data_IF_310403017083
#
_entry.id   IF_310403017083
#
_cell.length_a   1.000
_cell.length_b   1.000
_cell.length_c   1.000
_cell.angle_alpha   90.00
_cell.angle_beta   90.00
_cell.angle_gamma   90.00
#
_symmetry.space_group_name_H-M   'P 1'
#
loop_
_entity.id
_entity.type
_entity.pdbx_description
1 polymer ?
#
# COMPACT_ATOMS: atom_id res chain seq x y z
N UNK A 1 17.67 -17.44 16.89
CA UNK A 1 17.03 -17.79 17.91
C UNK A 1 16.23 -19.14 17.66
N UNK A 2 15.98 -20.32 17.84
CA UNK A 2 15.16 -21.42 17.67
C UNK A 2 13.89 -21.35 17.09
N UNK A 3 13.23 -21.89 16.50
CA UNK A 3 12.11 -21.95 16.56
C UNK A 3 11.24 -22.41 17.53
N UNK A 4 10.37 -21.87 17.94
CA UNK A 4 9.59 -22.44 19.26
C UNK A 4 9.06 -23.74 19.11
N UNK A 5 9.70 -24.41 19.91
CA UNK A 5 9.52 -25.95 19.72
C UNK A 5 8.27 -26.60 20.28
N UNK A 6 7.17 -25.66 20.66
CA UNK A 6 5.87 -26.13 20.65
C UNK A 6 4.85 -25.95 19.53
N UNK A 7 4.55 -26.78 19.40
CA UNK A 7 3.54 -26.97 17.81
C UNK A 7 2.06 -26.15 18.69
N UNK A 8 1.74 -25.19 17.49
CA UNK A 8 0.36 -24.71 17.71
C UNK A 8 -0.84 -25.33 17.29
N UNK A 9 -1.37 -26.45 17.66
CA UNK A 9 -2.04 -27.37 17.48
C UNK A 9 -3.95 -27.01 17.81
N UNK A 10 -4.14 -25.93 18.77
CA UNK A 10 -5.27 -25.58 19.12
C UNK A 10 -5.90 -24.36 18.26
N UNK A 11 -6.66 -24.38 17.45
CA UNK A 11 -7.78 -23.38 17.07
C UNK A 11 -8.37 -22.53 18.26
N UNK A 12 -8.62 -23.38 19.28
CA UNK A 12 -9.63 -22.31 20.39
C UNK A 12 -8.94 -21.67 21.28
N UNK A 13 -7.53 -21.74 21.02
CA UNK A 13 -6.52 -21.02 22.33
C UNK A 13 -6.93 -19.71 22.16
N UNK A 14 -6.33 -19.14 23.70
CA UNK A 14 -6.48 -17.53 23.71
C UNK A 14 -5.63 -16.84 22.69
N UNK A 15 -4.19 -17.42 22.50
CA UNK A 15 -3.31 -16.88 21.40
C UNK A 15 -3.87 -17.14 19.77
N UNK A 16 -4.41 -18.01 19.13
CA UNK A 16 -4.88 -18.04 18.45
C UNK A 16 -5.87 -17.10 18.16
N UNK A 17 -7.39 -17.21 18.87
CA UNK A 17 -8.25 -16.23 19.30
C UNK A 17 -7.61 -14.69 19.13
N UNK A 18 -6.88 -14.25 19.75
CA UNK A 18 -6.29 -12.71 19.43
C UNK A 18 -5.87 -12.57 18.68
N UNK A 19 -4.94 -13.21 17.70
CA UNK A 19 -4.26 -13.25 16.17
C UNK A 19 -5.38 -12.86 15.36
N UNK A 20 -6.77 -14.06 15.61
CA UNK A 20 -7.79 -13.96 14.16
C UNK A 20 -8.25 -12.49 14.63
N UNK A 21 -8.56 -11.99 16.10
CA UNK A 21 -9.03 -10.81 15.99
C UNK A 21 -8.45 -9.66 15.05
N UNK A 22 -7.03 -9.77 14.74
CA UNK A 22 -6.61 -8.99 13.79
C UNK A 22 -6.80 -8.91 12.33
N UNK A 23 -7.86 -9.74 11.89
CA UNK A 23 -8.44 -9.75 10.71
C UNK A 23 -9.69 -8.54 10.61
N UNK A 24 -9.66 -8.00 11.83
CA UNK A 24 -10.77 -6.98 11.81
C UNK A 24 -10.06 -5.42 12.79
N UNK A 25 -10.63 -4.42 11.71
CA UNK A 25 -10.46 -3.27 12.96
C UNK A 25 -9.92 -2.79 13.81
N UNK A 26 -11.12 -3.49 14.50
CA UNK A 26 -11.57 -3.51 16.05
C UNK A 26 -9.99 -3.83 16.91
N UNK A 27 -10.16 -5.20 16.29
CA UNK A 27 -8.93 -5.86 16.65
C UNK A 27 -7.77 -5.24 16.44
N UNK A 28 -7.38 -4.88 15.27
CA UNK A 28 -6.05 -4.52 15.06
C UNK A 28 -5.71 -2.92 15.95
N UNK A 29 -6.89 -1.84 16.17
CA UNK A 29 -7.03 -0.66 16.77
C UNK A 29 -6.55 -1.33 18.30
N UNK A 30 -7.77 -2.00 18.90
CA UNK A 30 -7.10 -2.27 20.53
C UNK A 30 -5.81 -2.95 20.52
N UNK A 31 -5.22 -3.71 20.11
CA UNK A 31 -4.42 -4.16 20.22
C UNK A 31 -2.90 -3.87 19.64
N UNK A 32 -3.05 -2.47 18.61
CA UNK A 32 -1.61 -1.80 18.31
C UNK A 32 -1.00 -3.17 17.21
N UNK A 33 -1.70 -3.88 16.55
CA UNK A 33 -0.82 -5.11 15.86
C UNK A 33 -2.23 -5.42 14.74
N UNK A 34 -1.12 -5.58 13.46
CA UNK A 34 -1.68 -5.70 12.66
C UNK A 34 -1.33 -7.53 11.94
N UNK A 35 -2.39 -7.96 10.96
CA UNK A 35 -2.17 -9.33 10.40
C UNK A 35 -1.51 -9.38 9.11
N UNK A 36 -0.20 -9.84 8.68
CA UNK A 36 0.10 -9.84 7.66
C UNK A 36 0.15 -11.24 6.65
N UNK A 37 -0.71 -11.64 5.94
CA UNK A 37 -1.20 -12.98 5.32
C UNK A 37 -0.64 -13.45 3.97
N UNK A 38 -0.25 -14.35 3.70
CA UNK A 38 0.11 -15.43 2.73
C UNK A 38 1.92 -14.88 1.90
N UNK A 39 2.47 -15.81 1.46
CA UNK A 39 3.74 -16.05 1.41
C UNK A 39 4.60 -14.92 0.62
N UNK A 40 4.01 -14.47 -0.22
CA UNK A 40 4.36 -13.13 -0.55
C UNK A 40 4.97 -12.11 -0.08
N UNK A 41 3.80 -10.98 0.55
CA UNK A 41 3.40 -10.54 1.73
C UNK A 41 4.16 -10.36 3.02
N UNK A 42 4.34 -11.65 3.63
CA UNK A 42 5.38 -12.25 4.74
C UNK A 42 6.73 -12.00 4.17
N UNK A 43 7.22 -12.91 3.06
CA UNK A 43 8.19 -12.44 2.11
C UNK A 43 9.14 -11.02 2.36
N UNK A 44 8.00 -10.27 1.60
CA UNK A 44 8.61 -8.53 1.70
C UNK A 44 8.48 -8.20 3.06
N UNK A 45 7.51 -8.04 4.09
CA UNK A 45 7.76 -8.00 5.43
C UNK A 45 9.15 -8.08 5.60
N UNK A 46 9.43 -9.47 6.15
CA UNK A 46 11.02 -9.95 6.15
C UNK A 46 11.89 -9.10 5.40
N UNK A 47 12.10 -8.94 4.16
CA UNK A 47 13.43 -8.50 3.23
C UNK A 47 13.14 -7.14 3.93
N UNK A 48 12.44 -5.84 4.17
CA UNK A 48 12.14 -5.09 3.72
C UNK A 48 11.53 -3.87 4.87
N UNK A 49 10.91 -4.76 6.08
CA UNK A 49 10.16 -4.15 6.93
C UNK A 49 10.31 -5.05 8.34
N UNK A 50 11.46 -6.07 8.48
CA UNK A 50 11.59 -6.76 9.43
C UNK A 50 12.00 -6.46 10.74
N UNK A 51 12.24 -5.53 11.55
CA UNK A 51 11.77 -4.47 12.81
C UNK A 51 10.54 -4.46 13.30
N UNK A 52 9.00 -4.29 12.03
CA UNK A 52 8.10 -4.19 12.54
C UNK A 52 7.86 -5.23 13.02
N UNK A 53 8.42 -6.55 12.25
CA UNK A 53 7.31 -8.25 12.46
C UNK A 53 7.82 -8.45 14.02
N UNK A 54 7.02 -8.64 14.49
CA UNK A 54 7.17 -9.93 15.88
C UNK A 54 7.20 -11.15 16.02
N UNK A 55 6.12 -11.73 15.01
CA UNK A 55 5.79 -13.46 15.17
C UNK A 55 5.48 -13.74 13.42
N UNK A 56 5.83 -14.84 13.12
CA UNK A 56 5.73 -15.52 12.35
C UNK A 56 5.37 -16.71 12.58
N UNK A 57 3.64 -17.56 12.08
CA UNK A 57 3.58 -18.70 12.08
C UNK A 57 3.52 -19.04 10.73
N UNK A 58 4.25 -20.00 10.56
CA UNK A 58 4.23 -21.23 9.11
C UNK A 58 3.35 -22.87 9.56
N UNK A 59 2.63 -22.77 8.82
CA UNK A 59 2.20 -24.30 8.10
C UNK A 59 3.40 -25.08 8.76
N UNK A 60 2.97 -26.43 9.51
CA UNK A 60 3.96 -27.49 9.51
C UNK A 60 3.06 -28.49 10.95
N UNK A 61 3.66 -29.72 10.81
CA UNK A 61 3.45 -30.61 11.92
C UNK A 61 4.74 -31.06 13.12
N UNK A 62 4.84 -31.66 13.52
CA UNK A 62 5.85 -32.90 14.15
C UNK A 62 7.29 -32.92 13.49
N UNK A 63 6.68 -33.60 12.02
CA UNK A 63 7.94 -33.43 11.12
C UNK A 63 8.77 -32.36 10.28
N UNK A 64 7.97 -31.23 10.48
CA UNK A 64 8.74 -30.07 9.76
C UNK A 64 7.39 -29.07 9.41
N UNK A 65 8.22 -28.20 8.40
CA UNK A 65 7.62 -27.15 8.05
C UNK A 65 6.70 -27.70 6.59
N UNK A 66 5.36 -27.23 6.52
CA UNK A 66 4.62 -28.11 4.55
C UNK A 66 5.55 -27.28 3.84
N UNK A 67 6.18 -26.77 3.39
CA UNK A 67 6.92 -26.72 2.29
C UNK A 67 8.21 -25.99 2.13
N UNK A 68 9.22 -25.96 1.29
CA UNK A 68 10.11 -25.44 1.23
C UNK A 68 10.20 -23.71 1.02
N UNK A 69 8.93 -23.28 0.20
CA UNK A 69 8.93 -21.81 0.41
C UNK A 69 8.36 -21.77 1.94
N UNK A 70 7.97 -21.57 3.00
CA UNK A 70 7.71 -21.39 4.36
C UNK A 70 8.78 -21.47 5.04
N UNK A 71 9.64 -22.99 4.46
CA UNK A 71 11.12 -22.84 5.36
C UNK A 71 11.69 -22.00 4.90
N UNK A 72 11.98 -21.02 3.61
CA UNK A 72 12.51 -20.23 3.11
C UNK A 72 12.37 -18.97 4.03
N UNK A 73 11.08 -19.06 4.33
CA UNK A 73 10.45 -17.55 4.88
C UNK A 73 10.75 -17.68 6.30
N UNK A 74 10.49 -18.82 7.18
CA UNK A 74 10.92 -18.61 7.96
C UNK A 74 12.26 -18.56 8.68
N UNK A 75 13.51 -19.51 8.01
CA UNK A 75 15.24 -19.49 8.11
C UNK A 75 15.65 -17.73 7.70
N UNK A 76 14.89 -16.93 6.61
CA UNK A 76 15.10 -15.35 6.39
C UNK A 76 14.92 -14.79 7.67
N UNK A 77 13.11 -15.31 7.99
CA UNK A 77 13.41 -14.24 9.37
C UNK A 77 14.37 -14.36 10.75
N UNK A 78 14.43 -15.67 10.74
CA UNK A 78 15.62 -16.09 11.82
C UNK A 78 16.75 -15.35 11.56
N UNK A 79 17.18 -14.91 9.99
CA UNK A 79 18.59 -14.56 9.78
C UNK A 79 18.59 -13.00 10.39
N UNK A 80 17.58 -12.27 9.80
CA UNK A 80 17.17 -11.15 9.92
C UNK A 80 17.36 -10.15 11.36
N UNK A 81 16.57 -10.94 11.99
CA UNK A 81 16.26 -10.31 13.73
C UNK A 81 16.23 -11.04 14.57
N UNK A 82 17.08 -11.07 15.33
CA UNK A 82 17.00 -11.90 17.36
C UNK A 82 15.95 -11.55 17.78
N UNK A 83 14.91 -10.43 17.78
CA UNK A 83 13.78 -10.17 18.41
C UNK A 83 12.45 -11.01 17.46
N UNK A 84 12.94 -11.44 16.68
CA UNK A 84 11.58 -12.26 15.92
C UNK A 84 11.29 -13.48 16.11
N UNK A 85 10.02 -13.95 16.17
CA UNK A 85 9.30 -15.29 16.72
C UNK A 85 9.10 -16.12 15.70
N UNK A 86 9.75 -17.35 15.41
CA UNK A 86 9.14 -17.97 14.62
C UNK A 86 8.40 -19.09 15.28
N UNK A 87 7.05 -19.39 14.45
CA UNK A 87 6.10 -20.30 15.14
C UNK A 87 5.81 -21.47 14.44
N UNK A 88 5.60 -22.79 14.66
CA UNK A 88 5.03 -23.84 14.02
C UNK A 88 3.94 -23.76 14.44
N UNK A 89 2.95 -24.17 13.22
CA UNK A 89 1.30 -24.55 13.96
C UNK A 89 0.69 -25.27 12.99
N UNK A 90 -0.48 -25.86 13.55
CA UNK A 90 -1.07 -26.53 12.08
C UNK A 90 -1.77 -25.68 11.25
N UNK A 91 -1.74 -26.80 9.81
CA UNK A 91 -2.49 -25.80 8.62
C UNK A 91 -3.96 -25.35 9.14
N UNK A 92 -4.73 -26.62 10.08
CA UNK A 92 -6.28 -26.05 10.84
C UNK A 92 -5.86 -24.60 11.33
N UNK A 93 -5.17 -24.62 12.27
CA UNK A 93 -4.90 -23.50 12.87
C UNK A 93 -4.16 -21.81 12.36
N UNK A 94 -4.05 -22.25 10.91
CA UNK A 94 -3.01 -21.28 10.04
C UNK A 94 -4.74 -20.60 9.51
N UNK A 95 -5.61 -21.87 8.94
CA UNK A 95 -7.02 -21.27 8.49
C UNK A 95 -7.41 -20.83 9.36
N UNK A 96 -7.50 -21.12 10.14
CA UNK A 96 -8.86 -20.66 11.36
C UNK A 96 -8.72 -19.30 11.25
N UNK A 97 -7.06 -18.90 11.39
CA UNK A 97 -7.07 -17.34 11.58
C UNK A 97 -7.31 -17.08 10.40
N UNK A 98 -6.60 -17.26 9.15
CA UNK A 98 -7.38 -16.30 7.94
C UNK A 98 -6.97 -17.73 6.66
N UNK A 99 -8.32 -17.79 6.09
CA UNK A 99 -8.46 -19.24 4.88
C UNK A 99 -7.23 -18.68 3.79
N UNK A 100 -7.53 -17.79 3.69
CA UNK A 100 -6.46 -16.86 2.49
C UNK A 100 -5.08 -16.81 3.02
N UNK A 101 -4.39 -17.21 4.05
CA UNK A 101 -3.18 -17.10 4.76
C UNK A 101 -2.16 -17.77 3.86
N UNK A 102 -2.64 -18.67 3.18
CA UNK A 102 -2.12 -19.92 2.15
C UNK A 102 -0.33 -20.85 3.11
N UNK A 103 -0.71 -20.80 4.33
CA UNK A 103 0.53 -21.38 5.37
C UNK A 103 1.18 -20.91 6.26
N UNK A 104 0.65 -19.60 5.70
CA UNK A 104 1.91 -18.49 6.91
C UNK A 104 1.03 -16.98 6.88
N UNK A 105 1.45 -16.98 8.07
CA UNK A 105 0.88 -15.41 8.59
C UNK A 105 2.36 -14.68 9.37
N UNK A 106 2.32 -13.73 9.28
CA UNK A 106 3.03 -12.39 10.21
C UNK A 106 2.24 -11.50 11.00
N UNK A 107 2.44 -11.08 12.29
CA UNK A 107 1.77 -10.16 12.93
C UNK A 107 2.74 -9.09 13.23
N UNK A 108 2.49 -8.01 12.73
CA UNK A 108 3.40 -6.83 12.80
C UNK A 108 2.90 -5.39 13.55
N UNK A 109 3.77 -4.59 13.91
CA UNK A 109 3.57 -3.66 15.19
C UNK A 109 3.38 -2.38 14.09
N UNK A 110 1.92 -1.75 14.80
CA UNK A 110 1.27 -0.78 13.90
C UNK A 110 2.28 0.74 14.08
N UNK A 111 2.50 0.74 15.41
CA UNK A 111 3.24 2.32 15.86
C UNK A 111 4.51 2.28 15.57
N UNK A 112 5.44 0.84 15.23
CA UNK A 112 6.86 0.95 14.28
C UNK A 112 6.50 1.20 12.58
N UNK A 113 5.12 0.65 12.40
CA UNK A 113 5.46 0.78 10.64
C UNK A 113 5.03 2.18 10.52
N UNK A 114 3.98 2.66 11.39
CA UNK A 114 3.95 4.35 11.10
C UNK A 114 4.86 5.42 11.28
N UNK A 115 5.76 4.89 12.13
CA UNK A 115 6.67 5.49 12.91
C UNK A 115 7.72 5.52 11.45
N UNK A 116 8.34 4.19 11.13
CA UNK A 116 9.00 4.06 10.01
C UNK A 116 8.33 4.90 8.18
N UNK A 117 7.13 5.05 8.32
CA UNK A 117 6.81 5.81 7.20
C UNK A 117 6.74 7.11 7.12
N UNK A 118 6.83 7.69 8.28
CA UNK A 118 6.75 8.76 8.72
C UNK A 118 7.66 9.30 8.70
N UNK A 119 8.72 9.08 8.45
CA UNK A 119 10.51 8.97 8.25
C UNK A 119 10.88 8.86 7.15
N UNK A 120 10.53 8.18 6.45
CA UNK A 120 10.31 7.66 5.16
C UNK A 120 9.88 9.03 4.16
N UNK A 121 8.58 9.64 4.61
CA UNK A 121 8.04 10.57 3.89
C UNK A 121 9.22 11.93 4.31
N UNK A 122 9.58 12.13 5.29
CA UNK A 122 10.29 13.57 6.23
C UNK A 122 11.49 13.12 4.93
N UNK A 123 12.59 12.20 4.38
CA UNK A 123 13.29 11.93 3.50
C UNK A 123 12.59 12.09 2.68
N UNK A 124 11.49 12.12 1.94
CA UNK A 124 11.59 12.00 0.77
C UNK A 124 10.83 13.17 0.18
N UNK A 125 11.01 14.25 1.45
CA UNK A 125 10.28 16.26 1.68
C UNK A 125 11.34 16.62 1.24
N UNK A 126 12.78 16.03 1.66
CA UNK A 126 14.45 16.75 1.27
C UNK A 126 14.62 16.57 0.26
N UNK A 127 13.87 15.65 -0.57
CA UNK A 127 14.92 14.98 -2.08
C UNK A 127 14.73 16.82 -3.18
N UNK A 128 15.97 16.77 -3.71
CA UNK A 128 16.11 17.88 -4.76
C UNK A 128 15.54 18.03 -5.68
N UNK A 129 14.86 17.01 -6.07
CA UNK A 129 14.16 16.81 -7.52
C UNK A 129 12.62 16.78 -6.79
N UNK A 130 12.27 17.02 -6.07
CA UNK A 130 10.68 17.38 -5.37
C UNK A 130 9.98 16.10 -5.20
N UNK A 131 9.30 15.81 -4.72
CA UNK A 131 8.64 14.04 -4.61
C UNK A 131 7.58 13.85 -5.41
N UNK A 132 7.15 12.69 -5.34
CA UNK A 132 6.17 12.08 -6.63
C UNK A 132 5.38 10.99 -5.62
N UNK A 133 3.97 11.75 -5.71
CA UNK A 133 3.12 11.22 -4.94
C UNK A 133 1.75 11.01 -5.11
N UNK A 134 1.64 9.75 -5.39
CA UNK A 134 0.17 8.99 -5.71
C UNK A 134 -1.34 8.89 -4.61
N UNK A 135 -2.00 10.06 -4.97
CA UNK A 135 -2.71 10.42 -3.66
C UNK A 135 -4.57 9.76 -4.60
N UNK A 136 -4.77 8.75 -3.54
CA UNK A 136 -6.57 8.82 -4.15
C UNK A 136 -7.32 8.90 -3.23
N UNK A 137 -8.36 9.58 -3.43
CA UNK A 137 -9.39 10.11 -2.55
C UNK A 137 -10.58 8.77 -2.65
N UNK A 138 -11.16 8.31 -1.30
CA UNK A 138 -11.76 7.81 -0.68
C UNK A 138 -11.66 6.10 -1.54
N UNK A 139 -10.76 5.91 -1.94
CA UNK A 139 -10.73 4.60 -2.40
C UNK A 139 -11.61 3.63 -1.37
N UNK A 140 -11.78 3.14 -1.65
CA UNK A 140 -13.06 1.88 -0.47
C UNK A 140 -12.76 0.32 -0.56
N UNK A 141 -12.78 -0.03 -2.29
CA UNK A 141 -12.33 -1.20 -2.61
C UNK A 141 -10.87 -1.92 -1.82
N UNK A 142 -10.70 -2.79 -1.06
CA UNK A 142 -9.59 -3.37 -0.63
C UNK A 142 -8.37 -3.85 -1.70
N UNK A 143 -8.90 -4.02 -2.79
CA UNK A 143 -8.57 -5.05 -4.35
C UNK A 143 -7.91 -3.51 -5.23
N UNK A 144 -8.75 -2.67 -4.98
CA UNK A 144 -7.76 -1.35 -5.61
C UNK A 144 -7.31 -0.75 -4.96
N UNK A 145 -7.61 -0.78 -3.45
CA UNK A 145 -6.29 0.26 -2.58
C UNK A 145 -5.01 -0.55 -2.91
N UNK A 146 -5.19 -1.94 -2.58
CA UNK A 146 -3.60 -2.95 -2.34
C UNK A 146 -3.49 -2.59 -4.10
N UNK A 147 -3.64 -2.26 -4.89
CA UNK A 147 -3.16 -2.76 -6.65
C UNK A 147 -2.87 -1.16 -6.69
N UNK A 148 -2.95 0.30 -6.60
CA UNK A 148 -2.57 1.66 -6.51
C UNK A 148 -1.48 1.79 -5.91
N UNK A 149 -1.37 1.17 -5.10
CA UNK A 149 0.03 0.96 -3.70
C UNK A 149 1.18 0.23 -4.75
N UNK A 150 0.53 -0.91 -5.08
CA UNK A 150 1.38 -1.29 -6.18
C UNK A 150 2.02 -1.13 -7.00
N UNK A 151 0.97 -0.21 -8.01
CA UNK A 151 1.38 0.98 -9.13
C UNK A 151 2.19 2.07 -8.83
N UNK A 152 2.21 2.51 -7.45
CA UNK A 152 2.74 3.58 -7.07
C UNK A 152 4.17 3.16 -6.74
N UNK A 153 4.47 2.02 -5.89
CA UNK A 153 6.01 1.68 -6.11
C UNK A 153 6.14 0.89 -7.29
N UNK A 154 5.72 0.34 -7.95
CA UNK A 154 6.24 0.15 -9.63
C UNK A 154 6.66 1.58 -10.39
N UNK A 155 5.89 2.30 -10.48
CA UNK A 155 6.25 3.66 -10.92
C UNK A 155 7.32 4.39 -9.82
N UNK A 156 7.57 4.25 -9.06
CA UNK A 156 8.99 4.82 -8.46
C UNK A 156 8.28 6.07 -7.36
N UNK A 157 6.52 6.45 -7.03
CA UNK A 157 6.70 7.14 -6.55
C UNK A 157 7.11 6.82 -5.27
N UNK A 158 7.32 8.18 -4.63
CA UNK A 158 8.11 8.02 -3.28
C UNK A 158 7.24 8.76 -2.16
N UNK A 159 5.80 8.65 -1.72
CA UNK A 159 4.63 8.40 -1.28
C UNK A 159 3.23 8.06 -2.09
N UNK A 160 2.68 7.50 -1.28
CA UNK A 160 1.33 7.41 -1.42
C UNK A 160 0.44 8.01 -0.17
N UNK A 161 -0.84 8.68 -0.68
CA UNK A 161 -1.49 9.45 0.29
C UNK A 161 -2.88 8.65 0.01
N UNK A 162 -3.42 8.36 0.93
CA UNK A 162 -5.30 8.09 1.05
C UNK A 162 -5.84 9.30 1.86
N UNK A 163 -6.56 10.06 1.02
CA UNK A 163 -6.94 11.27 1.29
C UNK A 163 -8.15 11.18 1.37
N UNK A 164 -9.21 11.72 2.78
CA UNK A 164 -10.58 11.01 3.27
C UNK A 164 -10.49 9.73 3.74
N UNK A 165 -12.10 9.17 3.83
CA UNK A 165 -12.77 7.92 3.86
C UNK A 165 -12.17 7.18 3.08
N UNK A 166 -11.11 6.80 3.33
CA UNK A 166 -10.46 5.56 2.81
C UNK A 166 -10.34 3.84 3.24
N UNK A 167 -10.12 3.16 2.78
CA UNK A 167 -10.61 1.64 3.00
C UNK A 167 -8.94 1.34 4.25
N UNK A 168 -9.57 0.84 5.54
CA UNK A 168 -8.32 0.80 6.05
C UNK A 168 -7.04 -0.35 5.40
N UNK A 169 -5.63 0.55 5.49
CA UNK A 169 -4.30 -0.03 4.38
C UNK A 169 -4.11 -1.33 5.47
N UNK A 170 -4.06 -1.04 6.93
CA UNK A 170 -4.02 -2.85 7.43
C UNK A 170 -4.79 -3.65 7.57
N UNK A 171 -5.89 -3.33 6.56
CA UNK A 171 -6.96 -4.13 6.29
C UNK A 171 -5.52 -5.78 5.56
N UNK A 172 -6.30 -6.81 6.05
CA UNK A 172 -5.32 -8.01 5.27
C UNK A 172 -5.68 -7.73 3.99
N UNK A 173 -6.79 -8.04 3.38
CA UNK A 173 -6.81 -8.10 1.85
C UNK A 173 -6.72 -6.49 1.36
N UNK A 174 -6.16 -5.81 1.90
CA UNK A 174 -5.23 -4.44 1.19
C UNK A 174 -3.87 -5.34 1.06
N UNK A 175 -3.34 -5.38 2.34
CA UNK A 175 -2.05 -6.11 2.44
C UNK A 175 -1.97 -6.95 1.26
N UNK A 176 -2.95 -7.89 1.04
CA UNK A 176 -2.49 -9.06 0.10
C UNK A 176 -2.20 -8.79 -0.86
N UNK A 177 -3.35 -7.57 -1.41
CA UNK A 177 -3.17 -7.15 -2.97
C UNK A 177 -2.22 -6.42 -2.98
N UNK A 178 -1.64 -5.64 -1.86
CA UNK A 178 -0.31 -4.73 -2.44
C UNK A 178 0.43 -5.74 -3.02
N UNK A 179 0.48 -7.39 -2.82
CA UNK A 179 1.71 -8.03 -2.86
C UNK A 179 3.64 -8.34 -2.50
N UNK A 180 2.85 -7.12 -1.35
CA UNK A 180 4.40 -6.50 -0.37
C UNK A 180 4.46 -4.72 -0.65
N UNK A 181 4.02 -4.21 -1.80
CA UNK A 181 4.59 -2.68 -2.00
C UNK A 181 4.23 -1.93 -0.74
N UNK A 182 3.55 -2.52 0.02
CA UNK A 182 3.47 -2.16 1.34
C UNK A 182 4.44 -1.59 2.67
N UNK A 183 5.47 -2.37 2.38
CA UNK A 183 6.72 -2.76 3.01
C UNK A 183 7.81 -2.07 1.92
N UNK A 184 7.75 -1.39 0.80
CA UNK A 184 8.69 -0.88 0.04
C UNK A 184 8.41 0.73 0.16
N UNK A 185 7.01 1.33 0.15
CA UNK A 185 6.59 2.77 -0.47
C UNK A 185 5.96 2.79 1.11
N UNK A 186 6.40 4.56 1.77
CA UNK A 186 5.10 5.04 2.80
C UNK A 186 3.98 5.44 2.20
N UNK A 187 2.55 4.10 2.95
CA UNK A 187 1.01 4.98 2.64
C UNK A 187 0.94 5.82 4.08
N UNK A 188 0.27 7.12 3.84
CA UNK A 188 -0.22 8.09 4.64
C UNK A 188 -1.48 8.22 4.59
N UNK A 189 -2.06 8.43 5.55
CA UNK A 189 -3.55 8.70 5.66
C UNK A 189 -4.00 10.35 5.90
N UNK A 190 -4.94 11.38 5.50
CA UNK A 190 -5.03 12.62 5.61
C UNK A 190 -6.09 12.95 5.04
N UNK A 191 -7.16 13.84 5.79
CA UNK A 191 -7.95 14.98 5.38
C UNK A 191 -7.58 15.68 3.62
N UNK A 192 -8.80 15.90 3.06
CA UNK A 192 -8.39 16.96 1.57
C UNK A 192 -7.96 18.31 1.98
N UNK A 193 -8.30 18.60 3.45
CA UNK A 193 -8.01 19.97 3.62
C UNK A 193 -6.04 19.74 3.52
N UNK A 194 -5.84 19.18 4.74
CA UNK A 194 -4.59 18.36 4.98
C UNK A 194 -3.44 18.55 3.80
N UNK A 195 -3.90 17.75 3.30
CA UNK A 195 -3.56 17.44 1.44
C UNK A 195 -3.12 18.13 0.94
N UNK A 196 -3.97 19.39 0.42
CA UNK A 196 -3.87 20.32 -0.37
C UNK A 196 -2.90 21.20 0.46
N UNK A 197 -2.59 21.76 1.81
CA UNK A 197 -2.20 22.34 2.23
C UNK A 197 -0.48 21.77 2.56
N UNK A 198 -0.24 19.87 2.47
CA UNK A 198 0.67 19.41 2.45
C UNK A 198 1.71 19.86 1.37
N UNK A 199 0.96 19.80 0.16
CA UNK A 199 1.23 19.97 -1.59
C UNK A 199 1.88 20.91 -0.96
N UNK A 200 1.07 22.35 -0.86
CA UNK A 200 1.38 23.34 -1.16
C UNK A 200 2.99 23.66 0.03
N UNK A 201 2.99 23.64 1.22
CA UNK A 201 4.11 23.58 1.66
C UNK A 201 5.42 22.70 1.22
N UNK A 202 4.78 21.36 0.10
CA UNK A 202 6.35 21.34 -0.52
C UNK A 202 6.67 21.56 -1.78
N UNK A 203 5.52 22.95 -2.30
CA UNK A 203 5.96 23.42 -3.33
C UNK A 203 5.59 22.31 -4.58
N UNK A 204 4.79 21.06 -4.51
CA UNK A 204 4.08 20.30 -5.59
C UNK A 204 2.94 20.93 -5.69
N UNK A 205 2.56 20.60 -7.51
CA UNK A 205 1.27 21.12 -8.30
C UNK A 205 0.53 19.46 -7.87
N UNK A 206 -0.30 20.04 -8.16
CA UNK A 206 -1.53 18.78 -7.81
C UNK A 206 -2.19 18.81 -9.11
N UNK A 207 -2.31 16.94 -9.77
CA UNK A 207 -3.01 17.18 -11.27
C UNK A 207 -4.12 16.44 -10.53
N UNK A 208 -5.36 16.61 -11.02
CA UNK A 208 -6.03 15.16 -11.14
C UNK A 208 -6.31 14.37 -11.81
N UNK A 209 -6.12 13.36 -11.63
CA UNK A 209 -6.73 12.45 -12.45
C UNK A 209 -8.50 12.46 -12.97
N UNK A 210 -9.07 12.40 -13.89
CA UNK A 210 -10.19 12.76 -14.27
C UNK A 210 -11.02 13.53 -15.49
N UNK A 211 -12.07 12.63 -16.27
CA UNK A 211 -12.47 11.89 -17.51
C UNK A 211 -13.42 13.79 -17.81
N UNK A 212 -13.82 13.96 -17.02
CA UNK A 212 -15.01 15.51 -17.52
C UNK A 212 -14.46 16.66 -16.86
N UNK A 213 -13.20 16.77 -16.13
CA UNK A 213 -12.68 18.44 -15.76
C UNK A 213 -14.23 18.98 -14.90
N UNK A 214 -13.90 20.40 -14.96
CA UNK A 214 -15.38 21.00 -14.59
C UNK A 214 -15.93 21.95 -15.58
N UNK A 215 -16.86 22.64 -15.34
CA UNK A 215 -17.47 24.00 -16.42
C UNK A 215 -16.26 24.85 -16.74
N UNK A 216 -15.15 25.08 -16.38
CA UNK A 216 -14.19 25.81 -16.83
C UNK A 216 -12.67 25.66 -17.24
N UNK A 217 -12.53 24.67 -16.55
CA UNK A 217 -11.89 23.52 -17.45
C UNK A 217 -12.05 22.38 -17.87
N UNK A 218 -11.63 22.16 -19.18
CA UNK A 218 -11.15 20.32 -19.44
C UNK A 218 -9.90 19.73 -19.14
N UNK A 219 -10.37 18.27 -19.03
CA UNK A 219 -8.68 17.77 -18.75
C UNK A 219 -8.34 17.61 -19.97
N UNK A 220 -6.72 18.08 -19.86
CA UNK A 220 -5.60 17.97 -20.80
C UNK A 220 -5.65 16.07 -20.88
N UNK A 221 -5.21 15.68 -22.89
CA UNK A 221 -4.79 14.77 -22.85
C UNK A 221 -3.70 13.89 -22.27
N UNK A 222 -3.66 13.15 -21.38
CA UNK A 222 -2.35 12.19 -20.88
C UNK A 222 -0.91 12.45 -21.73
N UNK A 223 -1.59 12.02 -23.25
CA UNK A 223 0.20 12.14 -24.06
C UNK A 223 0.25 13.75 -24.15
N UNK A 224 -0.46 14.49 -24.50
CA UNK A 224 -0.18 16.44 -24.98
C UNK A 224 0.79 16.21 -23.54
N UNK A 225 0.45 15.76 -22.20
CA UNK A 225 0.79 16.56 -21.21
C UNK A 225 2.22 15.80 -21.20
N UNK A 226 2.78 14.08 -21.61
CA UNK A 226 3.90 13.79 -21.73
C UNK A 226 4.87 14.62 -22.31
N UNK A 227 4.17 14.97 -23.43
CA UNK A 227 4.88 15.52 -24.64
C UNK A 227 5.53 17.12 -24.29
N UNK A 228 4.86 17.85 -23.43
CA UNK A 228 5.11 19.00 -23.03
C UNK A 228 6.31 18.88 -21.98
N UNK A 229 5.93 17.86 -21.20
CA UNK A 229 7.17 17.51 -20.05
C UNK A 229 8.47 17.14 -20.90
N UNK A 230 8.60 16.21 -22.05
CA UNK A 230 9.95 16.27 -22.50
C UNK A 230 10.63 17.51 -23.40
N UNK A 231 9.84 18.43 -22.90
CA UNK A 231 10.77 19.45 -23.92
C UNK A 231 10.92 20.69 -22.42
N UNK A 232 10.85 20.63 -21.49
CA UNK A 232 11.74 21.43 -20.52
C UNK A 232 12.84 20.74 -19.82
N UNK A 233 13.93 21.30 -20.33
CA UNK A 233 15.43 21.34 -19.59
C UNK A 233 15.49 21.18 -18.26
N UNK A 234 14.51 22.01 -17.45
CA UNK A 234 14.72 22.63 -16.06
C UNK A 234 13.65 22.55 -14.96
N UNK A 235 13.28 21.00 -14.97
CA UNK A 235 11.78 20.68 -14.55
C UNK A 235 12.12 19.97 -13.67
N UNK A 236 11.52 20.94 -11.90
CA UNK A 236 11.20 20.12 -10.82
C UNK A 236 10.30 18.50 -11.16
N UNK A 237 10.97 17.65 -10.77
CA UNK A 237 10.29 16.26 -10.93
C UNK A 237 9.35 16.08 -9.77
N UNK A 238 8.86 16.72 -9.30
CA UNK A 238 7.92 16.35 -7.88
C UNK A 238 6.40 16.50 -8.54
N UNK A 239 5.47 16.56 -8.22
CA UNK A 239 4.26 16.23 -8.90
C UNK A 239 3.46 15.20 -7.62
N UNK A 240 2.11 15.67 -7.32
CA UNK A 240 1.40 14.93 -6.92
C UNK A 240 -0.22 14.42 -7.72
N UNK A 241 -0.29 13.08 -8.05
CA UNK A 241 -1.52 13.03 -9.49
C UNK A 241 -2.75 12.32 -8.22
N UNK A 242 -4.01 13.19 -8.17
CA UNK A 242 -5.07 12.81 -7.55
C UNK A 242 -5.57 11.84 -8.06
N UNK A 243 -6.17 10.76 -7.24
CA UNK A 243 -7.47 9.99 -8.34
C UNK A 243 -8.56 9.89 -7.32
N UNK A 244 -9.85 10.16 -8.06
CA UNK A 244 -10.83 10.03 -7.75
C UNK A 244 -11.59 8.54 -7.18
N UNK A 245 -12.72 8.51 -6.24
CA UNK A 245 -13.52 7.29 -5.79
C UNK A 245 -14.22 6.81 -6.81
N UNK A 246 -13.92 5.17 -7.27
CA UNK A 246 -14.51 4.66 -8.41
C UNK A 246 -16.31 4.80 -8.78
N UNK A 247 -16.90 5.20 -7.81
CA UNK A 247 -18.08 5.45 -8.34
C UNK A 247 -18.49 6.88 -8.35
N UNK A 248 -17.61 7.87 -8.04
CA UNK A 248 -18.40 9.26 -8.60
C UNK A 248 -16.88 9.97 -8.44
N UNK A 249 -15.33 9.86 -8.88
CA UNK A 249 -14.22 10.10 -9.24
C UNK A 249 -14.53 11.38 -8.45
N UNK A 250 -13.56 12.53 -8.89
CA UNK A 250 -13.30 13.95 -7.81
C UNK A 250 -14.44 14.79 -7.88
N UNK A 251 -15.13 15.92 -6.94
CA UNK A 251 -15.98 16.28 -7.14
C UNK A 251 -15.49 17.47 -7.16
N UNK A 252 -16.50 18.39 -7.67
CA UNK A 252 -15.88 20.18 -8.61
C UNK A 252 -15.17 20.71 -7.99
N UNK A 253 -15.35 21.05 -6.33
CA UNK A 253 -14.58 21.68 -5.62
C UNK A 253 -13.04 21.13 -5.29
N UNK A 254 -12.49 20.06 -5.61
CA UNK A 254 -11.29 19.14 -5.29
C UNK A 254 -10.68 19.42 -6.63
N UNK A 255 -11.25 19.62 -7.54
CA UNK A 255 -10.72 19.85 -9.15
C UNK A 255 -10.37 21.28 -9.46
N UNK A 256 -11.16 22.09 -8.58
CA UNK A 256 -10.49 23.45 -8.60
C UNK A 256 -8.98 23.92 -7.94
N UNK A 257 -9.25 23.11 -6.85
CA UNK A 257 -8.24 23.14 -6.23
C UNK A 257 -6.45 22.93 -6.98
N UNK A 258 -6.75 21.56 -8.14
CA UNK A 258 -5.90 21.04 -8.89
C UNK A 258 -5.00 21.95 -9.46
N UNK A 259 -4.09 21.99 -9.63
CA UNK A 259 -3.12 22.80 -10.84
C UNK A 259 -3.63 22.32 -12.70
N UNK A 260 -3.39 21.01 -12.37
CA UNK A 260 -3.56 20.49 -13.65
C UNK A 260 -5.08 19.24 -13.58
N UNK A 261 -5.50 19.32 -14.84
CA UNK A 261 -6.92 18.15 -15.20
C UNK A 261 -6.47 16.99 -15.97
N UNK A 262 -5.94 15.92 -15.66
CA UNK A 262 -5.67 14.74 -16.92
C UNK A 262 -6.52 13.84 -16.98
N UNK A 263 -6.79 13.27 -18.06
CA UNK A 263 -7.28 12.33 -18.53
C UNK A 263 -6.53 11.40 -19.80
N UNK A 264 -7.01 10.12 -19.45
CA UNK A 264 -6.69 8.94 -20.62
C UNK A 264 -7.59 8.91 -21.63
N UNK A 265 -7.09 9.14 -22.71
CA UNK A 265 -7.95 9.32 -24.04
C UNK A 265 -8.30 8.14 -24.50
N UNK A 266 -9.61 7.70 -24.34
CA UNK A 266 -10.97 6.47 -24.68
C UNK A 266 -10.87 6.23 -26.36
N UNK A 267 -10.23 5.59 -27.05
CA UNK A 267 -10.32 5.14 -28.06
C UNK A 267 -12.22 4.45 -28.56
N UNK A 268 -12.24 3.30 -27.25
CA UNK A 268 -13.31 2.93 -27.54
C UNK A 268 -14.77 3.64 -27.17
N UNK A 269 -15.72 2.34 -26.73
CA UNK A 269 -16.65 2.78 -25.95
C UNK A 269 -16.95 2.82 -24.76
N UNK A 270 -15.81 2.59 -24.36
CA UNK A 270 -15.68 2.83 -21.97
C UNK A 270 -15.67 4.36 -22.20
N UNK A 271 -16.40 5.01 -20.81
CA UNK A 271 -16.35 6.23 -20.50
C UNK A 271 -15.16 6.15 -19.40
N UNK A 272 -15.19 5.60 -18.45
CA UNK A 272 -13.81 5.39 -18.29
C UNK A 272 -12.77 3.95 -17.78
N UNK A 273 -11.88 4.10 -17.06
CA UNK A 273 -11.62 2.70 -16.75
C UNK A 273 -11.36 2.67 -15.23
N UNK A 274 -10.90 1.38 -14.83
CA UNK A 274 -10.79 0.84 -13.26
C UNK A 274 -9.74 1.77 -12.53
N UNK A 275 -10.15 2.11 -11.46
CA UNK A 275 -8.88 3.04 -10.72
C UNK A 275 -7.43 2.57 -10.86
N UNK A 276 -7.15 1.72 -10.33
CA UNK A 276 -6.12 0.86 -10.41
C UNK A 276 -5.38 0.54 -12.02
N UNK A 277 -5.80 0.58 -12.73
CA UNK A 277 -5.84 0.39 -13.93
C UNK A 277 -5.77 2.02 -14.47
N UNK A 278 -6.42 3.04 -14.59
CA UNK A 278 -6.33 4.62 -14.71
C UNK A 278 -4.96 5.11 -13.88
N UNK A 279 -4.79 4.20 -12.83
CA UNK A 279 -3.42 5.00 -11.50
C UNK A 279 -2.08 4.16 -12.28
N UNK A 280 -2.33 3.12 -12.69
CA UNK A 280 -0.86 2.46 -13.41
C UNK A 280 -0.80 2.65 -15.08
N UNK A 281 -1.65 3.14 -15.95
CA UNK A 281 -1.76 3.77 -16.94
C UNK A 281 -0.59 5.63 -16.58
N UNK A 282 -1.40 6.39 -15.65
CA UNK A 282 -1.04 8.11 -15.50
C UNK A 282 0.49 7.46 -14.72
N UNK A 283 0.90 6.91 -13.63
CA UNK A 283 1.90 7.02 -13.13
C UNK A 283 3.04 6.39 -14.22
N UNK A 284 2.42 5.14 -14.56
CA UNK A 284 4.20 4.44 -15.38
C UNK A 284 4.43 5.57 -16.74
N UNK A 285 3.58 6.13 -17.34
CA UNK A 285 3.59 7.54 -18.75
C UNK A 285 4.48 8.26 -18.12
N UNK A 286 4.33 8.86 -16.61
CA UNK A 286 5.12 9.89 -15.78
C UNK A 286 6.29 9.00 -15.85
N UNK A 287 6.40 7.74 -15.18
CA UNK A 287 7.73 7.16 -15.27
C UNK A 287 8.38 7.78 -16.23
N UNK A 288 8.33 7.10 -17.48
CA UNK A 288 8.57 7.16 -18.86
C UNK A 288 9.09 8.49 -19.42
N UNK A 289 8.75 9.79 -18.42
CA UNK A 289 8.94 10.72 -18.97
C UNK A 289 10.95 11.51 -18.38
N UNK A 290 11.45 10.37 -17.67
CA UNK A 290 12.37 10.82 -16.72
C UNK A 290 13.77 10.80 -17.00
#
# INVERSE_FOLDING_TARGET
MPINAQLLDNPKSDRVRRIAELTRTKGRRKNGRFLIEGPQSVREAVCYASDIVTDIYVAGDEDGIDSDVLADIAQRALDKSADLYVHTATREVIDHISPDAQGVIAVGDTDKLRSGMKAEVEQASSYSRGMRVAAFWQVRDPGNAGTVIRAADAAGCDVVVFVDDCVDMLNPKVIRSTTGSLFHIPVIAMGTNDFFDWMKEQGLDVWAADVYGTRKRKPERLPDVLDAMRGEEHRKDGYAVLFGNEARGLNGKTLEQCQRIVSIPMYGKAESLNLATSAAIILMSLAFTR
#
